data_IF_138940490175
#
_entry.id   IF_138940490175
#
_cell.length_a   1.000
_cell.length_b   1.000
_cell.length_c   1.000
_cell.angle_alpha   90.00
_cell.angle_beta   90.00
_cell.angle_gamma   90.00
#
_symmetry.space_group_name_H-M   'P 1'
#
loop_
_entity.id
_entity.type
_entity.pdbx_description
1 polymer ?
#
# COMPACT_ATOMS: atom_id res chain seq x y z
N UNK A 1 -15.97 4.95 -7.82
CA UNK A 1 -15.98 4.95 -6.31
C UNK A 1 -14.17 5.92 -6.24
N UNK A 2 -14.36 6.20 -4.86
CA UNK A 2 -13.33 6.65 -4.49
C UNK A 2 -12.43 5.78 -3.53
N UNK A 3 -11.18 5.20 -4.18
CA UNK A 3 -10.25 4.55 -3.43
C UNK A 3 -9.06 4.96 -3.11
N UNK A 4 -9.06 4.71 -1.81
CA UNK A 4 -7.79 5.29 -0.76
C UNK A 4 -6.58 4.05 -1.48
N UNK A 5 -5.25 4.28 -1.84
CA UNK A 5 -4.32 3.31 -2.26
C UNK A 5 -2.72 3.70 -1.05
N UNK A 6 -2.20 2.70 -0.76
CA UNK A 6 -0.88 3.00 -0.05
C UNK A 6 -0.12 2.19 -0.71
N UNK A 7 1.00 2.36 -1.28
CA UNK A 7 2.13 1.68 -2.01
C UNK A 7 2.00 1.55 -3.35
N UNK A 8 0.89 3.11 -3.51
CA UNK A 8 0.24 3.14 -5.06
C UNK A 8 1.85 4.00 -6.08
N UNK A 9 2.92 4.71 -5.37
CA UNK A 9 4.52 4.52 -6.49
C UNK A 9 4.86 3.88 -6.48
N UNK A 10 4.59 2.41 -5.94
CA UNK A 10 5.63 1.23 -6.56
C UNK A 10 5.13 0.29 -7.39
N UNK A 11 5.67 -0.47 -8.12
CA UNK A 11 5.73 -0.94 -9.58
C UNK A 11 4.18 -1.46 -9.29
N UNK A 12 3.35 -2.79 -9.02
CA UNK A 12 2.17 -2.94 -9.39
C UNK A 12 1.20 -1.68 -8.86
N UNK A 13 1.76 -0.55 -7.68
CA UNK A 13 0.49 0.05 -7.32
C UNK A 13 0.47 1.14 -8.74
N UNK A 14 1.63 1.48 -9.26
CA UNK A 14 1.25 2.72 -10.37
C UNK A 14 0.29 2.20 -11.18
N UNK A 15 0.57 1.02 -11.85
CA UNK A 15 -0.31 0.64 -12.69
C UNK A 15 -1.34 -0.11 -12.72
N UNK A 16 -2.16 -0.35 -11.14
CA UNK A 16 -3.30 -0.71 -10.73
C UNK A 16 -4.16 0.91 -10.68
N UNK A 17 -4.09 1.63 -10.21
CA UNK A 17 -3.93 3.05 -9.87
C UNK A 17 -4.22 3.80 -11.36
N UNK A 18 -3.54 3.72 -12.42
CA UNK A 18 -3.59 3.90 -13.86
C UNK A 18 -4.87 3.56 -14.15
N UNK A 19 -5.37 2.09 -13.99
CA UNK A 19 -6.32 1.13 -14.09
C UNK A 19 -7.27 1.51 -13.72
N UNK A 20 -7.36 1.60 -12.62
CA UNK A 20 -8.80 1.74 -12.02
C UNK A 20 -9.06 3.76 -12.12
N UNK A 21 -8.14 4.33 -12.57
CA UNK A 21 -8.62 5.46 -13.20
C UNK A 21 -9.12 5.95 -14.62
N UNK A 22 -8.48 4.72 -15.75
CA UNK A 22 -9.61 4.31 -16.95
C UNK A 22 -10.55 3.65 -16.26
N UNK A 23 -10.78 3.06 -15.41
CA UNK A 23 -12.43 2.53 -15.20
C UNK A 23 -13.33 4.06 -14.75
N UNK A 24 -13.02 4.97 -14.49
CA UNK A 24 -13.70 6.12 -13.97
C UNK A 24 -13.39 6.09 -12.43
N UNK A 25 -12.80 5.37 -11.68
CA UNK A 25 -12.52 5.40 -10.17
C UNK A 25 -11.69 6.60 -9.71
N UNK A 26 -11.58 7.59 -8.72
CA UNK A 26 -11.07 8.25 -8.00
C UNK A 26 -10.06 7.59 -7.18
N UNK A 27 -8.33 7.72 -7.17
CA UNK A 27 -7.48 7.17 -6.70
C UNK A 27 -7.18 8.22 -5.74
N UNK A 28 -6.52 7.80 -4.46
CA UNK A 28 -5.81 8.68 -3.40
C UNK A 28 -4.89 8.11 -3.11
N UNK A 29 -3.41 8.36 -3.33
CA UNK A 29 -2.42 7.53 -3.31
C UNK A 29 -1.86 8.10 -2.00
N UNK A 30 -1.62 7.34 -0.69
CA UNK A 30 -0.91 7.87 0.12
C UNK A 30 1.04 7.85 0.28
N UNK A 31 1.58 8.40 0.15
CA UNK A 31 3.32 8.35 -0.77
C UNK A 31 3.61 9.34 0.79
N UNK A 32 5.17 8.75 1.43
CA UNK A 32 6.20 9.26 2.22
C UNK A 32 6.55 10.83 1.24
N UNK A 33 6.46 11.20 0.45
CA UNK A 33 7.03 12.12 -0.54
C UNK A 33 7.08 12.05 -1.80
N UNK A 34 7.36 12.86 -2.85
CA UNK A 34 7.36 13.26 -3.99
C UNK A 34 8.47 13.16 -4.76
N UNK A 35 9.20 12.35 -5.24
CA UNK A 35 10.05 12.16 -6.60
C UNK A 35 10.43 13.49 -7.48
N UNK A 36 9.77 14.18 -7.81
CA UNK A 36 8.90 15.31 -8.46
C UNK A 36 8.59 14.18 -10.26
N UNK A 37 8.88 13.26 -10.65
CA UNK A 37 8.43 12.30 -11.83
C UNK A 37 7.33 12.17 -11.84
N UNK A 38 6.02 12.49 -11.20
CA UNK A 38 5.29 11.80 -10.38
C UNK A 38 4.26 12.33 -11.78
N UNK A 39 3.74 11.61 -12.75
CA UNK A 39 2.97 12.20 -14.27
C UNK A 39 0.86 12.23 -13.24
N UNK A 40 0.79 13.67 -12.88
CA UNK A 40 -0.66 13.37 -12.04
C UNK A 40 -1.29 13.10 -13.27
N UNK A 41 -2.20 12.47 -13.01
CA UNK A 41 -3.21 12.12 -13.95
C UNK A 41 -4.98 12.77 -13.59
N UNK A 42 -5.92 13.01 -14.09
CA UNK A 42 -6.82 13.43 -13.73
C UNK A 42 -7.94 12.07 -12.86
N UNK A 43 -8.42 12.41 -11.91
CA UNK A 43 -8.87 11.37 -10.75
C UNK A 43 -7.55 10.92 -9.86
N UNK A 44 -6.88 11.53 -9.95
CA UNK A 44 -5.31 10.87 -9.55
C UNK A 44 -4.88 12.12 -7.97
N UNK A 45 -4.88 11.71 -6.96
CA UNK A 45 -4.69 12.85 -5.99
C UNK A 45 -3.58 12.09 -5.06
N UNK A 46 -2.68 12.81 -4.32
CA UNK A 46 -1.96 12.68 -3.51
C UNK A 46 -1.54 12.97 -2.10
N UNK A 47 -1.80 12.36 -1.21
CA UNK A 47 -1.68 12.87 0.62
C UNK A 47 -0.27 12.11 1.00
N UNK A 48 0.23 13.13 1.68
CA UNK A 48 1.78 12.73 1.99
C UNK A 48 1.48 12.35 3.62
N UNK A 49 2.42 11.14 3.91
CA UNK A 49 2.07 10.22 5.26
C UNK A 49 2.96 9.09 4.76
N UNK A 50 3.10 8.46 6.08
CA UNK A 50 4.27 7.06 6.13
C UNK A 50 2.95 6.30 6.78
N UNK A 51 2.52 5.69 5.99
CA UNK A 51 1.73 4.30 6.68
C UNK A 51 2.00 3.89 7.88
N UNK A 52 3.25 3.27 8.10
CA UNK A 52 3.57 2.84 9.31
C UNK A 52 3.87 3.68 10.38
N UNK A 53 3.27 4.73 10.45
CA UNK A 53 2.99 5.82 11.32
C UNK A 53 1.60 6.29 11.74
N UNK A 54 1.33 6.21 12.89
CA UNK A 54 -0.08 7.07 12.78
C UNK A 54 -0.05 9.02 12.52
N UNK A 55 -1.24 9.28 11.88
CA UNK A 55 -0.62 10.49 11.53
C UNK A 55 -2.46 11.52 10.97
N UNK A 56 -2.21 12.73 10.78
CA UNK A 56 -3.79 12.93 9.71
C UNK A 56 -3.64 12.61 8.38
N UNK A 57 -3.15 11.33 7.99
CA UNK A 57 -3.78 10.73 6.53
C UNK A 57 -4.53 9.70 6.90
N UNK A 58 -4.84 9.59 8.17
CA UNK A 58 -6.02 8.53 8.89
C UNK A 58 -7.58 8.91 8.95
N UNK A 59 -6.86 10.40 8.48
CA UNK A 59 -8.87 11.37 8.76
C UNK A 59 -9.21 11.24 7.35
N UNK A 60 -8.38 10.94 6.22
CA UNK A 60 -8.96 11.09 4.88
C UNK A 60 -9.57 9.71 4.46
N UNK A 61 -9.13 8.58 5.64
CA UNK A 61 -9.69 6.91 5.35
C UNK A 61 -11.59 7.04 5.54
N UNK A 62 -11.74 8.29 5.72
CA UNK A 62 -13.35 8.22 6.23
C UNK A 62 -14.46 8.20 4.77
N UNK A 63 -13.48 9.20 3.42
CA UNK A 63 -13.63 9.78 2.67
C UNK A 63 -13.41 8.77 1.41
N UNK A 64 -13.76 7.99 1.72
CA UNK A 64 -13.12 6.64 0.49
C UNK A 64 -14.31 5.36 0.89
N UNK A 65 -14.46 4.80 -0.56
CA UNK A 65 -15.29 3.58 -0.72
C UNK A 65 -14.35 2.18 -0.38
N UNK A 66 -13.21 2.28 -0.71
CA UNK A 66 -12.39 0.95 -1.26
C UNK A 66 -10.35 1.63 -0.47
N UNK A 67 -10.43 0.71 -0.01
CA UNK A 67 -8.97 0.42 0.81
C UNK A 67 -8.15 -0.10 -0.06
N UNK A 68 -7.04 -0.25 -0.62
CA UNK A 68 -6.32 -1.31 -1.50
C UNK A 68 -4.58 -0.75 -0.50
N UNK A 69 -4.26 -1.50 0.07
CA UNK A 69 -2.45 -1.83 0.74
C UNK A 69 -1.55 -2.36 -0.04
N UNK A 70 -0.80 -1.92 -0.86
CA UNK A 70 0.40 -2.60 -1.30
C UNK A 70 1.89 -1.57 -0.85
N UNK A 71 1.56 -1.22 0.30
CA UNK A 71 2.35 -0.49 1.27
C UNK A 71 3.41 -2.11 2.17
N UNK A 72 5.19 -1.54 1.16
CA UNK A 72 5.90 -2.73 2.83
C UNK A 72 6.77 -2.66 2.20
N UNK A 73 8.11 -2.88 3.25
CA UNK A 73 9.19 -2.73 2.37
C UNK A 73 10.00 -3.91 1.67
N UNK A 74 10.83 -3.21 0.82
CA UNK A 74 11.52 -4.25 -0.58
C UNK A 74 11.36 -5.56 0.16
N UNK A 75 11.25 -6.39 -0.47
CA UNK A 75 11.38 -7.92 -0.41
C UNK A 75 12.75 -7.99 -1.51
N UNK A 76 13.22 -7.25 -2.18
CA UNK A 76 14.36 -7.87 -2.82
C UNK A 76 15.81 -7.72 -2.19
N UNK A 77 15.82 -6.95 -1.11
CA UNK A 77 17.27 -6.37 -0.37
C UNK A 77 17.62 -8.21 0.35
N UNK A 78 18.80 -7.62 0.54
CA UNK A 78 19.25 -8.69 1.56
C UNK A 78 18.84 -9.37 2.75
N UNK A 79 18.33 -10.42 3.24
CA UNK A 79 17.36 -11.25 4.43
C UNK A 79 18.54 -11.28 4.86
N UNK A 80 18.86 -10.06 6.20
CA UNK A 80 19.51 -10.20 7.44
C UNK A 80 18.05 -10.66 8.33
N UNK A 81 18.52 -10.79 9.42
CA UNK A 81 17.66 -10.57 10.72
C UNK A 81 16.91 -9.67 10.38
N UNK A 82 17.89 -8.23 10.77
CA UNK A 82 17.40 -6.92 10.92
C UNK A 82 16.25 -6.67 9.82
N UNK A 83 16.64 -6.97 8.05
CA UNK A 83 15.61 -6.81 7.50
C UNK A 83 14.05 -7.87 7.34
N UNK A 84 14.25 -8.85 7.71
CA UNK A 84 13.28 -9.76 8.25
C UNK A 84 12.24 -9.00 9.14
N UNK A 85 12.48 -7.75 10.01
CA UNK A 85 11.66 -7.61 11.70
C UNK A 85 11.33 -6.19 10.67
N UNK A 86 11.93 -5.73 9.90
CA UNK A 86 11.79 -4.10 9.24
C UNK A 86 10.23 -5.05 7.88
N UNK A 87 10.61 -5.83 7.18
CA UNK A 87 9.69 -6.32 6.21
C UNK A 87 8.40 -7.05 7.23
N UNK A 88 8.61 -7.37 8.15
CA UNK A 88 7.30 -7.88 9.16
C UNK A 88 6.53 -6.68 9.77
N UNK A 89 7.55 -5.75 10.45
CA UNK A 89 6.76 -5.00 10.91
C UNK A 89 6.07 -3.21 9.65
N UNK A 90 6.84 -3.08 8.89
CA UNK A 90 6.54 -2.70 7.71
C UNK A 90 5.01 -2.63 7.59
N UNK A 91 4.43 -4.47 7.09
CA UNK A 91 3.57 -4.62 7.05
C UNK A 91 2.47 -4.67 8.10
N UNK A 92 2.60 -5.24 9.51
CA UNK A 92 2.26 -5.06 10.75
C UNK A 92 1.40 -3.78 11.23
N UNK A 93 2.49 -2.70 11.28
CA UNK A 93 1.95 -1.33 10.91
C UNK A 93 1.10 -0.83 10.25
N UNK A 94 1.59 -0.57 9.03
CA UNK A 94 0.61 -0.13 7.90
C UNK A 94 -0.74 -0.54 7.93
N UNK A 95 -0.98 -2.06 8.26
CA UNK A 95 -2.09 -3.10 8.61
C UNK A 95 -2.61 -2.31 9.75
N UNK A 96 -2.20 -2.53 10.76
CA UNK A 96 -2.78 -1.74 11.63
C UNK A 96 -3.42 -0.21 11.93
N UNK A 97 -2.62 0.61 10.95
CA UNK A 97 -3.23 2.06 11.16
C UNK A 97 -3.90 2.14 10.49
N UNK A 98 -4.79 1.34 9.44
CA UNK A 98 -5.09 1.27 8.22
C UNK A 98 -6.65 1.01 9.07
N UNK A 99 -6.59 -0.36 9.67
CA UNK A 99 -7.96 -0.62 9.82
C UNK A 99 -8.62 0.05 11.21
N UNK A 100 -7.29 0.50 12.38
CA UNK A 100 -7.98 1.39 12.96
C UNK A 100 -8.30 2.87 12.83
N UNK A 101 -7.86 3.50 11.64
CA UNK A 101 -8.73 4.24 11.24
C UNK A 101 -9.81 4.38 10.67
N UNK A 102 -10.30 2.78 10.12
CA UNK A 102 -11.82 2.61 9.64
C UNK A 102 -12.84 2.95 10.41
N UNK A 103 -13.96 3.69 10.09
CA UNK A 103 -15.24 3.97 10.92
C UNK A 103 -15.87 2.23 11.61
N UNK A 104 -16.38 2.39 13.14
CA UNK A 104 -17.18 1.09 13.78
C UNK A 104 -17.58 0.82 12.54
N UNK A 105 -18.63 1.70 12.05
CA UNK A 105 -19.86 1.13 10.84
C UNK A 105 -19.16 0.47 9.77
N UNK A 106 -17.68 0.47 9.22
CA UNK A 106 -17.37 0.12 8.10
C UNK A 106 -17.58 -0.30 6.87
N UNK A 107 -18.48 0.15 5.59
CA UNK A 107 -19.02 -0.41 4.97
C UNK A 107 -17.58 -1.13 3.23
N UNK A 108 -16.04 -0.35 4.08
CA UNK A 108 -15.30 -0.41 3.41
C UNK A 108 -14.90 -1.59 3.33
N UNK A 109 -14.64 -2.01 1.90
CA UNK A 109 -13.59 -3.26 1.33
C UNK A 109 -12.34 -3.31 1.35
N UNK A 110 -10.89 -4.01 2.60
CA UNK A 110 -9.83 -3.70 2.17
C UNK A 110 -9.44 -4.53 1.41
N UNK A 111 -8.39 -4.67 0.87
CA UNK A 111 -7.33 -5.48 -0.04
C UNK A 111 -6.33 -5.62 0.73
N UNK A 112 -5.36 -6.40 1.16
CA UNK A 112 -4.14 -6.41 1.19
C UNK A 112 -3.54 -7.37 -0.16
N UNK A 113 -2.45 -6.81 -0.55
CA UNK A 113 -1.96 -7.97 -1.57
C UNK A 113 -0.48 -8.06 -1.57
N UNK A 114 -0.27 -9.21 -1.11
CA UNK A 114 1.18 -9.40 -0.94
C UNK A 114 1.64 -10.27 -1.96
N UNK A 115 2.69 -9.27 -2.54
CA UNK A 115 3.74 -10.39 -3.94
C UNK A 115 4.88 -10.70 -2.88
N UNK A 116 5.27 -12.11 -3.35
CA UNK A 116 6.13 -13.29 -2.79
C UNK A 116 6.50 -13.69 -3.91
N UNK A 117 7.35 -13.31 -4.48
CA UNK A 117 8.33 -14.05 -5.69
C UNK A 117 8.05 -15.33 -5.26
N UNK A 118 8.25 -16.55 -5.78
CA UNK A 118 7.71 -17.87 -5.76
C UNK A 118 9.21 -18.56 -5.56
N UNK A 119 10.37 -18.09 -5.55
CA UNK A 119 11.81 -18.25 -5.54
C UNK A 119 11.68 -18.27 -4.28
N UNK A 120 11.34 -17.77 -3.40
CA UNK A 120 11.53 -17.11 -1.94
C UNK A 120 10.56 -18.49 -1.00
N UNK A 121 9.40 -18.78 -2.00
CA UNK A 121 8.40 -20.04 -1.33
C UNK A 121 8.88 -21.23 -0.88
N UNK A 122 10.36 -21.86 -2.12
CA UNK A 122 10.98 -22.72 -1.46
C UNK A 122 11.38 -23.37 -0.19
N UNK A 123 11.53 -24.08 0.46
CA UNK A 123 12.18 -24.07 1.44
C UNK A 123 13.60 -24.75 1.27
N UNK A 124 14.29 -24.00 1.64
CA UNK A 124 16.04 -24.00 1.92
C UNK A 124 16.44 -25.58 2.37
N UNK A 125 17.20 -26.26 1.37
CA UNK A 125 17.49 -27.45 1.24
C UNK A 125 16.61 -28.75 0.22
N UNK A 126 15.62 -28.69 -0.40
CA UNK A 126 14.81 -29.53 -1.42
C UNK A 126 15.83 -29.49 -2.11
N UNK A 127 16.94 -30.21 -2.48
CA UNK A 127 17.14 -30.51 -3.83
C UNK A 127 16.39 -31.00 -4.14
N UNK A 128 15.76 -30.37 -5.28
CA UNK A 128 15.00 -30.84 -6.31
C UNK A 128 15.40 -30.94 -8.33
#
# INVERSE_FOLDING_TARGET
>A
MKIFMTGGTGFVGTYLAKHLISEGHEVTILTRGFSGTELKMTGQSYLIGNPTLKGKWQGAIHKHDVIINLAGASIFSRWTPEQKKILLSSRIETTRNLVEALPESAKHITFEARIIPYRYCRPHGDSY
#
